data_IF_698352900756
#
_entry.id   IF_698352900756
#
_cell.length_a   1.000
_cell.length_b   1.000
_cell.length_c   1.000
_cell.angle_alpha   90.00
_cell.angle_beta   90.00
_cell.angle_gamma   90.00
#
_symmetry.space_group_name_H-M   'P 1'
#
loop_
_entity.id
_entity.type
_entity.pdbx_description
1 polymer ?
#
# COMPACT_ATOMS: atom_id res chain seq x y z
N UNK A 1 48.97 16.57 -23.93
CA UNK A 1 48.80 15.45 -23.13
C UNK A 1 47.86 15.89 -22.22
N UNK A 2 46.38 15.89 -22.79
CA UNK A 2 45.53 16.74 -21.90
C UNK A 2 44.57 15.55 -21.51
N UNK A 3 44.81 15.02 -20.22
CA UNK A 3 43.72 13.96 -19.74
C UNK A 3 42.27 14.51 -20.12
N UNK A 4 41.39 13.92 -20.64
CA UNK A 4 39.96 13.96 -20.79
C UNK A 4 39.64 13.62 -19.56
N UNK A 5 39.51 14.08 -18.37
CA UNK A 5 38.55 13.23 -17.45
C UNK A 5 37.17 13.47 -17.94
N UNK A 6 36.57 11.85 -18.16
CA UNK A 6 35.44 11.31 -17.71
C UNK A 6 34.54 12.00 -16.70
N UNK A 7 33.37 12.14 -17.85
CA UNK A 7 32.28 12.91 -16.11
C UNK A 7 31.76 12.20 -15.53
N UNK A 8 33.00 11.35 -14.71
CA UNK A 8 32.47 10.31 -13.77
C UNK A 8 31.15 11.58 -12.46
N UNK A 9 29.91 10.97 -12.17
CA UNK A 9 28.98 11.48 -12.20
C UNK A 9 28.44 13.17 -11.81
N UNK A 10 27.76 12.81 -12.74
CA UNK A 10 26.48 13.93 -12.99
C UNK A 10 25.18 13.66 -12.34
N UNK A 11 25.62 13.72 -10.74
CA UNK A 11 24.51 13.88 -9.82
C UNK A 11 23.29 14.59 -10.50
N UNK A 12 21.85 14.31 -10.40
CA UNK A 12 20.98 14.62 -10.91
C UNK A 12 20.44 16.06 -10.39
N UNK A 13 20.75 16.86 -10.99
CA UNK A 13 19.77 18.17 -10.72
C UNK A 13 18.78 18.30 -10.68
N UNK A 14 17.42 17.88 -10.16
CA UNK A 14 15.95 18.09 -10.36
C UNK A 14 15.84 19.73 -9.92
N UNK A 15 15.57 19.92 -10.98
CA UNK A 15 14.61 21.43 -11.11
C UNK A 15 13.68 21.86 -10.21
N UNK A 16 12.62 20.50 -10.08
CA UNK A 16 11.69 20.88 -8.99
C UNK A 16 11.45 19.07 -8.33
N UNK A 17 10.59 19.14 -7.23
CA UNK A 17 10.42 18.00 -7.00
C UNK A 17 9.48 17.51 -7.35
N UNK A 18 9.14 17.72 -8.40
CA UNK A 18 8.01 16.79 -9.37
C UNK A 18 9.09 16.17 -10.28
N UNK A 19 10.28 16.40 -10.67
CA UNK A 19 11.05 15.91 -11.93
C UNK A 19 11.82 15.10 -10.72
N UNK A 20 12.29 15.38 -9.65
CA UNK A 20 12.87 15.04 -8.72
C UNK A 20 12.31 13.32 -8.09
N UNK A 21 10.77 13.17 -7.95
CA UNK A 21 9.74 12.63 -7.75
C UNK A 21 9.92 11.47 -9.02
N UNK A 22 9.60 12.42 -9.97
CA UNK A 22 9.32 11.40 -11.26
C UNK A 22 10.51 10.65 -11.37
N UNK A 23 12.06 11.17 -11.62
CA UNK A 23 13.04 9.99 -11.72
C UNK A 23 12.93 8.76 -10.53
N UNK A 24 12.68 9.46 -9.03
CA UNK A 24 12.67 7.92 -7.98
C UNK A 24 11.19 7.20 -8.58
N UNK A 25 10.78 7.74 -9.25
CA UNK A 25 9.40 6.40 -9.15
C UNK A 25 9.78 5.80 -10.74
N UNK A 26 10.22 6.46 -11.27
CA UNK A 26 10.67 5.58 -12.34
C UNK A 26 11.73 4.61 -12.60
N UNK A 27 12.88 5.27 -11.67
CA UNK A 27 13.74 4.18 -11.22
C UNK A 27 13.37 2.69 -10.38
N UNK A 28 12.29 3.23 -9.47
CA UNK A 28 11.71 2.61 -8.31
C UNK A 28 10.94 1.69 -9.29
N UNK A 29 9.75 1.69 -10.57
CA UNK A 29 9.51 1.33 -11.24
C UNK A 29 10.10 0.25 -11.67
N UNK A 30 11.36 0.85 -12.33
CA UNK A 30 12.23 -0.29 -13.31
C UNK A 30 12.57 -1.35 -12.37
N UNK A 31 13.13 -0.62 -11.24
CA UNK A 31 13.69 -2.20 -9.94
C UNK A 31 12.64 -3.11 -10.10
N UNK A 32 11.60 -2.39 -9.88
CA UNK A 32 10.25 -3.88 -9.53
C UNK A 32 10.41 -4.66 -10.65
N UNK A 33 10.09 -4.15 -12.00
CA UNK A 33 10.29 -4.89 -13.39
C UNK A 33 11.27 -5.54 -12.98
N UNK A 34 12.37 -5.40 -12.85
CA UNK A 34 13.58 -6.28 -12.95
C UNK A 34 14.16 -7.50 -12.08
N UNK A 35 13.11 -7.09 -10.75
CA UNK A 35 13.35 -8.05 -9.54
C UNK A 35 12.75 -9.22 -10.11
N UNK A 36 13.18 -10.69 -9.52
CA UNK A 36 13.07 -11.77 -9.85
C UNK A 36 13.50 -12.46 -8.36
N UNK A 37 14.03 -11.81 -7.67
CA UNK A 37 14.87 -12.56 -6.52
C UNK A 37 13.72 -11.91 -5.16
N UNK A 38 13.32 -11.16 -5.20
CA UNK A 38 12.80 -10.67 -3.89
C UNK A 38 10.93 -12.14 -3.57
N UNK A 39 11.16 -11.89 -2.20
CA UNK A 39 9.78 -12.24 -1.68
C UNK A 39 8.27 -11.76 -2.45
N UNK A 40 7.39 -12.56 -2.16
CA UNK A 40 6.20 -11.83 -2.61
C UNK A 40 5.98 -11.02 -1.94
N UNK A 41 6.43 -10.91 -0.83
CA UNK A 41 6.07 -9.57 0.48
C UNK A 41 6.55 -8.26 0.24
N UNK A 42 7.72 -8.49 -0.24
CA UNK A 42 8.59 -7.57 -0.71
C UNK A 42 7.68 -7.03 -1.89
N UNK A 43 7.60 -7.73 -3.11
CA UNK A 43 6.49 -7.28 -4.55
C UNK A 43 5.26 -6.42 -3.20
N UNK A 44 4.16 -7.33 -2.61
CA UNK A 44 3.14 -6.48 -2.06
C UNK A 44 3.77 -4.90 -2.08
N UNK A 45 4.71 -4.77 -0.84
CA UNK A 45 4.92 -3.15 -0.69
C UNK A 45 5.73 -2.01 -0.90
N UNK A 46 6.11 -3.36 -2.20
CA UNK A 46 7.01 -2.03 -3.55
C UNK A 46 5.69 -1.75 -4.03
N UNK A 47 4.53 -2.34 -4.25
CA UNK A 47 3.53 -1.71 -5.09
C UNK A 47 2.64 -1.12 -4.73
N UNK A 48 2.82 -0.99 -3.25
CA UNK A 48 1.80 -0.15 -2.54
C UNK A 48 2.62 0.93 -1.85
N UNK A 49 3.99 0.84 -1.94
CA UNK A 49 4.46 2.17 -2.14
C UNK A 49 4.27 2.98 -3.37
N UNK A 50 4.79 2.12 -4.69
CA UNK A 50 4.24 2.71 -5.98
C UNK A 50 3.24 3.70 -6.20
N UNK A 51 2.02 2.90 -5.54
CA UNK A 51 0.33 3.44 -5.76
C UNK A 51 0.90 4.92 -4.76
N UNK A 52 1.34 5.45 -4.10
CA UNK A 52 2.08 7.01 -3.84
C UNK A 52 1.80 7.68 -4.75
N UNK A 53 2.64 7.61 -6.19
CA UNK A 53 2.77 8.44 -6.70
C UNK A 53 1.33 8.75 -7.58
N UNK A 54 0.31 9.44 -8.06
CA UNK A 54 -0.45 9.80 -8.04
C UNK A 54 0.09 10.47 -10.00
N UNK A 55 1.31 11.02 -10.07
CA UNK A 55 1.74 11.40 -11.13
C UNK A 55 1.03 11.85 -12.14
N UNK A 56 1.28 11.13 -13.52
CA UNK A 56 0.66 11.32 -14.55
C UNK A 56 -1.22 10.43 -14.59
N UNK A 57 -1.94 10.58 -14.69
CA UNK A 57 -3.14 9.44 -14.20
C UNK A 57 -3.60 8.94 -15.76
N UNK A 58 -3.00 9.15 -16.56
CA UNK A 58 -2.84 8.23 -18.10
C UNK A 58 -2.05 7.33 -18.32
N UNK A 59 -0.89 7.30 -17.36
CA UNK A 59 0.11 6.31 -17.28
C UNK A 59 -0.57 5.00 -17.19
N UNK A 60 0.10 4.21 -18.31
CA UNK A 60 -0.25 2.82 -18.09
C UNK A 60 -0.25 1.89 -17.00
N UNK A 61 0.39 2.36 -15.90
CA UNK A 61 0.56 2.21 -14.56
C UNK A 61 0.06 2.93 -13.70
N UNK A 62 -1.01 3.66 -13.44
CA UNK A 62 -1.29 4.38 -12.63
C UNK A 62 -1.26 4.09 -11.03
N UNK A 63 -1.76 5.22 -10.54
CA UNK A 63 -1.89 4.58 -8.54
C UNK A 63 -2.57 3.82 -8.27
N UNK A 64 -3.98 3.67 -9.18
CA UNK A 64 -4.51 2.69 -8.92
C UNK A 64 -4.47 1.18 -9.32
N UNK A 65 -3.98 1.06 -10.73
CA UNK A 65 -2.96 -0.20 -10.87
C UNK A 65 -2.62 -0.53 -9.31
N UNK A 66 -1.55 0.42 -9.34
CA UNK A 66 -0.38 -0.16 -8.71
C UNK A 66 -0.88 -0.58 -6.89
N UNK A 67 -1.96 0.10 -6.59
CA UNK A 67 -2.61 -0.48 -5.36
C UNK A 67 -3.63 -1.91 -5.56
N UNK A 68 -4.12 -1.95 -6.84
CA UNK A 68 -5.00 -2.91 -6.77
C UNK A 68 -3.94 -4.28 -7.19
N UNK A 69 -2.81 -4.00 -7.67
CA UNK A 69 -1.67 -5.06 -7.67
C UNK A 69 -1.14 -5.43 -6.47
N UNK A 70 -1.24 -4.79 -5.33
CA UNK A 70 -0.97 -5.01 -4.18
C UNK A 70 -1.78 -5.76 -3.47
N UNK A 71 -2.86 -5.07 -2.99
CA UNK A 71 -4.02 -5.83 -2.76
C UNK A 71 -4.61 -7.31 -3.49
N UNK A 72 -4.31 -7.10 -5.01
CA UNK A 72 -4.81 -8.72 -5.12
C UNK A 72 -3.76 -9.92 -5.06
N UNK A 73 -2.10 -9.46 -5.27
CA UNK A 73 -1.04 -10.36 -4.66
C UNK A 73 -1.05 -10.54 -3.05
N UNK A 74 -1.30 -9.30 -2.45
CA UNK A 74 -2.00 -9.99 -0.70
C UNK A 74 -2.82 -11.04 -0.82
N UNK A 75 -4.29 -10.49 -1.72
CA UNK A 75 -4.88 -11.77 -1.62
C UNK A 75 -4.44 -13.16 -2.46
N UNK A 76 -4.01 -13.28 -3.12
CA UNK A 76 -3.15 -14.49 -3.37
C UNK A 76 -2.10 -15.56 -2.68
N UNK A 77 -2.22 -14.85 -1.44
CA UNK A 77 -0.85 -15.12 -0.68
C UNK A 77 -1.52 -15.43 0.90
N UNK A 78 -2.74 -15.24 0.42
CA UNK A 78 -3.81 -15.70 1.63
C UNK A 78 -3.85 -14.11 2.89
N UNK A 79 -2.87 -13.48 2.37
CA UNK A 79 -3.31 -12.09 4.06
C UNK A 79 -4.84 -11.72 4.18
N UNK A 80 -5.97 -11.75 3.24
CA UNK A 80 -7.09 -11.65 3.69
C UNK A 80 -7.78 -13.08 4.64
N UNK A 81 -6.97 -13.79 4.71
CA UNK A 81 -7.46 -14.88 5.54
C UNK A 81 -7.01 -14.80 7.03
N UNK A 82 -7.86 -15.13 8.42
CA UNK A 82 -7.80 -14.93 9.19
C UNK A 82 -6.20 -16.38 9.29
N UNK A 83 -5.43 -16.26 10.35
CA UNK A 83 -4.10 -17.24 10.71
C UNK A 83 -4.33 -17.55 11.74
N UNK A 84 -5.43 -17.52 12.92
CA UNK A 84 -5.67 -17.50 13.94
C UNK A 84 -5.21 -18.88 13.99
N UNK A 85 -5.72 -19.87 13.77
CA UNK A 85 -5.42 -21.52 13.55
C UNK A 85 -4.39 -21.65 12.42
N UNK A 86 -3.66 -21.71 11.83
CA UNK A 86 -2.31 -21.35 11.40
C UNK A 86 -1.07 -21.83 12.08
N UNK A 87 -0.33 -22.12 11.58
CA UNK A 87 1.37 -22.74 12.23
C UNK A 87 2.12 -22.01 12.31
N UNK A 88 1.87 -20.50 11.97
CA UNK A 88 2.73 -19.39 11.39
C UNK A 88 3.26 -18.86 12.86
N UNK A 89 4.37 -18.28 12.84
CA UNK A 89 5.23 -17.70 14.55
C UNK A 89 4.17 -16.52 14.61
N UNK A 90 3.65 -16.10 15.64
CA UNK A 90 2.97 -14.77 16.12
C UNK A 90 3.24 -13.90 15.39
N UNK A 91 4.92 -13.58 15.16
CA UNK A 91 5.30 -12.40 14.48
C UNK A 91 4.65 -12.37 12.77
N UNK A 92 5.09 -13.46 12.57
CA UNK A 92 4.67 -13.81 10.81
C UNK A 92 2.92 -12.84 10.56
N UNK A 93 2.35 -13.61 11.86
CA UNK A 93 0.73 -13.47 11.48
C UNK A 93 0.50 -11.69 11.99
N UNK A 94 1.16 -11.88 12.72
CA UNK A 94 0.95 -9.71 13.19
C UNK A 94 1.59 -9.12 11.81
N UNK A 95 2.54 -9.56 11.33
CA UNK A 95 2.42 -8.95 9.69
C UNK A 95 1.70 -8.79 9.02
N UNK A 96 1.49 -9.58 8.66
CA UNK A 96 0.18 -10.39 7.56
C UNK A 96 -1.16 -9.53 7.92
N UNK A 97 -1.58 -9.75 8.76
CA UNK A 97 -2.55 -8.97 9.61
C UNK A 97 -2.36 -7.16 9.47
N UNK A 98 -1.07 -6.91 9.59
CA UNK A 98 -0.72 -5.63 9.39
C UNK A 98 -0.80 -5.12 8.26
N UNK A 99 -0.18 -5.64 6.62
CA UNK A 99 0.18 -5.38 5.92
C UNK A 99 -1.61 -5.79 5.61
N UNK A 100 -2.53 -6.52 5.57
CA UNK A 100 -4.11 -6.56 5.31
C UNK A 100 -4.57 -5.45 5.17
N UNK A 101 -4.66 -5.11 6.48
CA UNK A 101 -5.45 -3.96 7.29
C UNK A 101 -4.70 -2.09 6.69
N UNK A 102 -3.30 -2.38 6.19
CA UNK A 102 -2.79 -1.51 5.74
C UNK A 102 -3.63 -1.11 4.15
N UNK A 103 -3.43 -2.31 3.51
CA UNK A 103 -4.11 -2.27 2.13
C UNK A 103 -5.16 -1.55 2.09
N UNK A 104 -6.31 -2.48 3.48
CA UNK A 104 -7.93 -2.39 3.49
C UNK A 104 -7.99 -0.73 4.05
N UNK A 105 -7.00 -0.37 4.59
CA UNK A 105 -7.41 1.39 4.58
C UNK A 105 -7.35 2.29 3.70
N UNK A 106 -6.31 2.02 3.06
CA UNK A 106 -5.75 2.64 2.06
C UNK A 106 -6.72 2.26 0.46
N UNK A 107 -7.14 1.29 0.49
CA UNK A 107 -8.09 0.92 -0.66
C UNK A 107 -9.35 1.81 -0.57
N UNK A 108 -10.04 2.18 0.62
CA UNK A 108 -11.10 2.61 0.99
C UNK A 108 -11.15 4.90 0.82
N UNK A 109 -9.69 4.69 1.50
CA UNK A 109 -9.15 6.04 1.62
C UNK A 109 -9.10 6.43 -0.23
N UNK A 110 -8.55 5.96 -0.62
CA UNK A 110 -8.59 6.09 -2.54
C UNK A 110 -9.54 6.06 -3.10
N UNK A 111 -10.60 5.39 -2.45
CA UNK A 111 -12.02 4.96 -3.01
C UNK A 111 -12.96 6.26 -3.05
N UNK A 112 -12.94 6.70 -1.29
CA UNK A 112 -13.67 8.05 -1.04
C UNK A 112 -13.11 9.59 -1.72
N UNK A 113 -11.66 9.17 -2.16
CA UNK A 113 -10.98 10.56 -2.55
C UNK A 113 -10.91 10.60 -3.81
N UNK A 114 -11.15 9.76 -4.88
CA UNK A 114 -11.28 9.90 -6.15
C UNK A 114 -12.89 9.37 -6.38
N UNK A 115 -13.74 8.92 -5.75
CA UNK A 115 -14.82 7.97 -6.57
C UNK A 115 -14.96 6.95 -7.05
N UNK A 116 -13.55 6.38 -7.26
CA UNK A 116 -13.59 5.06 -7.42
C UNK A 116 -14.01 4.07 -6.59
N UNK A 117 -14.77 2.77 -7.59
CA UNK A 117 -14.85 1.53 -6.69
C UNK A 117 -13.85 1.24 -5.39
N UNK A 118 -13.82 0.65 -4.51
CA UNK A 118 -13.46 -0.14 -3.73
C UNK A 118 -13.03 -1.52 -4.56
N UNK A 119 -11.46 -1.88 -4.17
CA UNK A 119 -10.81 -3.27 -4.48
C UNK A 119 -11.77 -4.34 -3.62
N UNK A 120 -11.32 -3.83 -2.82
CA UNK A 120 -11.79 -5.30 -1.50
C UNK A 120 -13.10 -5.05 -1.13
N UNK A 121 -13.73 -6.19 -1.10
CA UNK A 121 -15.19 -6.10 -1.08
C UNK A 121 -15.03 -6.67 1.13
N UNK A 122 -15.61 -6.19 1.82
CA UNK A 122 -15.87 -6.68 3.10
C UNK A 122 -16.44 -8.30 3.66
N UNK A 123 -17.08 -8.67 2.07
CA UNK A 123 -17.28 -10.06 2.48
C UNK A 123 -16.69 -11.16 1.62
N UNK A 124 -15.37 -10.72 1.49
CA UNK A 124 -14.02 -11.81 0.84
C UNK A 124 -13.15 -11.54 1.64
N UNK A 125 -13.36 -11.40 3.23
CA UNK A 125 -12.01 -11.14 3.93
C UNK A 125 -12.36 -11.82 5.27
N UNK A 126 -11.62 -12.18 6.03
CA UNK A 126 -12.09 -12.61 7.84
C UNK A 126 -10.51 -12.36 8.32
N UNK A 127 -9.80 -11.37 8.19
CA UNK A 127 -9.14 -11.52 9.19
C UNK A 127 -9.11 -10.53 10.46
N UNK A 128 -8.72 -10.74 11.57
CA UNK A 128 -8.81 -9.83 12.80
C UNK A 128 -8.84 -8.54 12.97
N UNK A 129 -9.37 -8.08 13.71
CA UNK A 129 -8.92 -6.71 14.12
C UNK A 129 -7.59 -6.52 14.25
N UNK A 130 -6.96 -5.41 13.91
CA UNK A 130 -5.83 -4.71 14.50
C UNK A 130 -5.84 -4.34 16.62
N UNK A 131 -5.37 -5.23 17.35
CA UNK A 131 -5.00 -4.56 18.23
C UNK A 131 -3.96 -3.88 18.69
N UNK A 132 -3.97 -2.31 19.89
CA UNK A 132 -2.60 -1.99 20.02
C UNK A 132 -1.69 -1.96 20.10
N UNK A 133 -1.83 -3.38 21.10
CA UNK A 133 -0.73 -4.63 21.32
C UNK A 133 -0.11 -4.56 20.16
N UNK A 134 -0.54 -5.13 18.61
CA UNK A 134 0.07 -5.33 17.65
C UNK A 134 0.92 -4.13 16.95
N UNK A 135 0.97 -3.17 17.65
CA UNK A 135 1.63 -2.14 16.99
C UNK A 135 2.42 -1.26 17.81
N UNK A 136 3.13 -2.36 18.89
CA UNK A 136 4.08 -1.99 19.94
C UNK A 136 5.26 -1.32 19.34
N UNK A 137 5.84 -1.31 18.44
CA UNK A 137 6.80 -0.55 17.53
C UNK A 137 6.17 0.50 16.94
N UNK A 138 5.14 1.00 17.40
CA UNK A 138 4.44 2.43 16.02
C UNK A 138 4.51 3.28 17.31
N UNK A 139 4.71 4.41 17.20
CA UNK A 139 4.09 5.81 18.16
C UNK A 139 2.79 5.41 18.28
N UNK A 140 2.38 5.81 19.81
CA UNK A 140 0.85 5.74 20.56
C UNK A 140 -0.45 6.56 19.26
N UNK A 141 0.49 7.60 19.04
CA UNK A 141 -0.21 8.20 18.29
C UNK A 141 -0.63 7.78 16.51
N UNK A 142 0.20 7.09 16.32
CA UNK A 142 0.42 6.27 14.68
C UNK A 142 -0.26 4.70 15.12
N UNK A 143 -0.65 4.35 16.27
CA UNK A 143 -1.31 2.76 16.52
C UNK A 143 -2.87 3.50 16.62
N UNK A 144 -2.92 4.39 17.48
CA UNK A 144 -4.22 5.50 17.42
C UNK A 144 -4.78 5.31 16.19
N UNK A 145 -4.38 6.42 15.12
CA UNK A 145 -4.92 6.66 14.12
C UNK A 145 -5.42 5.53 13.40
N UNK A 146 -4.21 4.11 12.92
CA UNK A 146 -4.98 3.23 12.13
C UNK A 146 -5.45 2.27 12.87
N UNK A 147 -6.38 2.23 14.27
CA UNK A 147 -6.94 0.97 15.07
C UNK A 147 -8.26 2.25 14.39
N UNK A 148 -8.58 3.89 14.60
CA UNK A 148 -9.02 4.56 14.10
C UNK A 148 -9.89 4.28 12.72
N UNK A 149 -9.12 4.27 12.22
CA UNK A 149 -9.26 4.31 10.68
C UNK A 149 -9.67 3.19 10.38
N UNK A 150 -9.32 2.01 10.91
CA UNK A 150 -9.71 0.64 10.57
C UNK A 150 -11.44 0.34 11.26
N UNK A 151 -11.86 1.24 12.10
CA UNK A 151 -13.30 1.07 12.96
C UNK A 151 -14.02 1.90 11.75
N UNK A 152 -13.97 3.72 11.26
CA UNK A 152 -14.52 3.90 10.51
C UNK A 152 -14.92 3.40 9.00
N UNK A 153 -13.19 2.74 8.63
CA UNK A 153 -13.62 1.95 7.14
C UNK A 153 -14.46 0.94 7.51
N UNK A 154 -14.76 0.69 8.06
CA UNK A 154 -15.65 -0.71 7.99
C UNK A 154 -17.55 -0.76 8.52
N UNK A 155 -17.48 0.93 9.04
CA UNK A 155 -18.75 1.85 9.19
C UNK A 155 -19.55 2.05 7.86
N UNK A 156 -18.31 3.16 7.52
CA UNK A 156 -18.97 3.73 5.94
C UNK A 156 -19.58 2.89 4.71
N UNK A 157 -19.18 1.60 4.84
CA UNK A 157 -19.62 0.55 3.73
C UNK A 157 -20.83 0.03 3.92
N UNK A 158 -22.04 0.87 5.37
CA UNK A 158 -23.10 0.30 5.03
C UNK A 158 -23.50 1.01 4.12
N UNK A 159 -25.13 0.47 3.62
CA UNK A 159 -26.05 0.65 2.84
C UNK A 159 -26.10 1.88 3.24
N UNK A 160 -26.25 3.68 2.64
CA UNK A 160 -26.45 4.77 2.69
C UNK A 160 -28.09 4.66 3.04
N UNK A 161 -28.56 3.73 3.19
CA UNK A 161 -30.24 4.36 3.40
C UNK A 161 -30.68 4.43 4.58
N UNK A 162 -29.18 4.49 5.59
CA UNK A 162 -29.26 4.61 7.11
C UNK A 162 -29.00 6.44 7.58
N UNK A 163 -28.31 6.75 6.08
CA UNK A 163 -28.25 8.42 6.25
C UNK A 163 -28.82 8.96 5.96
N UNK A 164 -30.12 8.92 5.07
CA UNK A 164 -31.12 9.73 4.46
C UNK A 164 -32.60 9.22 4.98
N UNK A 165 -32.54 9.27 6.52
CA UNK A 165 -33.51 9.09 7.12
C UNK A 165 -34.00 10.15 8.22
N UNK A 166 -34.64 11.63 7.50
CA UNK A 166 -35.27 12.61 7.83
C UNK A 166 -35.86 13.25 7.02
#
# INVERSE_FOLDING_TARGET
MGQYLEPSCAASWHSTRLDANSDLFNKASASFDEDTQSDRTSMVLSSYLLHYWFGNPTSYRDAHWWLAAAIRSAQCMGYHRSTKDSQMSPQERSRWRRIWWCLYIRDRQTSLSTGSPMVINDLDHDVEELVMDELSDETPETARYITSQMELNKTGTGPLSYLMGT
#
